data_IF_756522427203
#
_entry.id   IF_756522427203
#
_cell.length_a   1.000
_cell.length_b   1.000
_cell.length_c   1.000
_cell.angle_alpha   90.00
_cell.angle_beta   90.00
_cell.angle_gamma   90.00
#
_symmetry.space_group_name_H-M   'P 1'
#
loop_
_entity.id
_entity.type
_entity.pdbx_description
1 polymer ?
#
# COMPACT_ATOMS: atom_id res chain seq x y z
N UNK A 1 -0.69 -19.86 -6.61
CA UNK A 1 -0.63 -19.10 -5.24
C UNK A 1 0.69 -18.44 -4.43
N UNK A 2 0.29 -16.81 -4.54
CA UNK A 2 1.36 -16.29 -3.68
C UNK A 2 1.29 -16.67 -2.48
N UNK A 3 2.22 -16.74 -1.62
CA UNK A 3 2.42 -16.28 -0.05
C UNK A 3 2.61 -15.17 0.52
N UNK A 4 1.63 -15.01 1.47
CA UNK A 4 1.43 -14.03 2.29
C UNK A 4 2.71 -13.41 2.89
N UNK A 5 3.30 -12.35 2.50
CA UNK A 5 4.37 -11.69 3.35
C UNK A 5 4.21 -11.64 4.97
N UNK A 6 4.83 -12.24 5.95
CA UNK A 6 5.27 -12.77 7.50
C UNK A 6 5.13 -11.13 7.74
N UNK A 7 5.95 -9.87 7.15
CA UNK A 7 5.77 -8.73 7.68
C UNK A 7 4.95 -7.86 7.00
N UNK A 8 3.87 -7.01 7.53
CA UNK A 8 3.27 -5.93 7.02
C UNK A 8 3.63 -4.08 7.26
N UNK A 9 3.24 -3.49 6.29
CA UNK A 9 3.29 -2.06 7.11
C UNK A 9 2.01 -1.68 7.59
N UNK A 10 0.88 -1.16 8.30
CA UNK A 10 0.01 -0.69 9.32
C UNK A 10 0.02 0.76 9.02
N UNK A 11 -0.84 0.95 8.28
CA UNK A 11 -1.51 2.30 8.17
C UNK A 11 -2.09 3.73 8.85
N UNK A 12 -2.56 2.41 9.90
CA UNK A 12 -3.43 3.20 11.34
C UNK A 12 -2.93 4.42 11.71
N UNK A 13 -3.93 5.02 12.14
CA UNK A 13 -3.51 6.82 12.57
C UNK A 13 -2.15 7.54 11.87
N UNK A 14 -1.82 7.25 10.92
CA UNK A 14 -0.98 7.69 9.78
C UNK A 14 -1.62 9.08 9.34
N UNK A 15 -1.20 10.11 8.98
CA UNK A 15 -1.98 11.21 8.26
C UNK A 15 -0.85 12.05 7.52
N UNK A 16 -1.42 12.66 6.27
CA UNK A 16 -0.83 12.97 5.26
C UNK A 16 0.19 12.86 4.74
N UNK A 17 1.54 13.64 4.65
CA UNK A 17 2.23 13.32 4.23
C UNK A 17 3.29 11.79 5.36
N UNK A 18 3.00 11.63 6.18
CA UNK A 18 3.62 10.63 6.61
C UNK A 18 3.54 9.67 6.72
N UNK A 19 2.14 9.37 5.79
CA UNK A 19 1.68 8.31 5.22
C UNK A 19 2.10 7.90 3.83
N UNK A 20 2.29 8.59 2.74
CA UNK A 20 3.63 8.52 1.87
C UNK A 20 4.58 8.26 2.11
N UNK A 21 5.70 8.89 3.00
CA UNK A 21 6.81 8.82 3.49
C UNK A 21 6.87 7.50 4.01
N UNK A 22 6.15 7.04 4.82
CA UNK A 22 6.19 5.39 5.36
C UNK A 22 5.94 4.29 4.88
N UNK A 23 4.96 4.57 3.50
CA UNK A 23 4.73 3.67 2.40
C UNK A 23 5.62 3.67 1.31
N UNK A 24 6.39 4.75 1.29
CA UNK A 24 7.81 4.60 0.11
C UNK A 24 8.38 4.04 0.51
N UNK A 25 9.16 5.15 2.07
CA UNK A 25 10.08 4.02 2.92
C UNK A 25 9.81 2.55 3.20
N UNK A 26 8.87 2.03 3.39
CA UNK A 26 8.26 0.48 3.76
C UNK A 26 8.51 -0.31 2.39
N UNK A 27 8.28 0.30 0.92
CA UNK A 27 8.30 -0.59 0.07
C UNK A 27 9.79 -0.66 -0.40
N UNK A 28 10.36 0.55 0.09
CA UNK A 28 12.06 0.77 -0.16
C UNK A 28 12.49 -0.58 0.19
N UNK A 29 11.96 -0.51 1.53
CA UNK A 29 13.33 -1.43 2.13
C UNK A 29 12.23 -3.06 2.02
N UNK A 30 11.39 -3.07 1.19
CA UNK A 30 11.16 -4.75 0.71
C UNK A 30 10.14 -5.21 1.18
N UNK A 31 9.23 -4.19 1.99
CA UNK A 31 8.05 -4.47 2.98
C UNK A 31 7.01 -4.97 1.52
N UNK A 32 6.01 -5.92 0.84
CA UNK A 32 5.14 -6.09 0.03
C UNK A 32 3.53 -6.01 0.71
N UNK A 33 2.88 -6.26 1.74
CA UNK A 33 2.15 -6.22 2.61
C UNK A 33 1.64 -5.03 3.04
N UNK A 34 0.65 -3.93 2.84
CA UNK A 34 0.10 -2.86 3.16
C UNK A 34 -1.07 -2.89 3.73
N UNK A 35 -1.25 -2.25 4.81
CA UNK A 35 -2.37 -2.64 5.71
C UNK A 35 -2.85 -1.27 5.90
N UNK A 36 -4.24 -1.43 5.40
CA UNK A 36 -4.64 -0.38 5.14
C UNK A 36 -6.48 -0.53 5.69
N UNK A 37 -7.57 0.80 5.89
CA UNK A 37 -8.88 0.42 5.86
C UNK A 37 -9.50 1.99 5.24
N UNK A 38 -10.75 1.96 4.98
CA UNK A 38 -11.06 3.09 5.29
C UNK A 38 -12.12 3.70 5.94
N UNK A 39 -11.63 2.97 7.12
CA UNK A 39 -11.91 3.77 8.28
C UNK A 39 -10.86 4.41 8.79
N UNK A 40 -9.51 4.50 8.44
CA UNK A 40 -8.49 5.05 8.41
C UNK A 40 -8.36 6.25 8.13
N UNK A 41 -9.16 6.84 6.83
CA UNK A 41 -9.46 7.96 6.12
C UNK A 41 -7.91 8.44 5.25
N UNK A 42 -7.46 7.63 4.92
CA UNK A 42 -5.88 7.79 4.53
C UNK A 42 -5.23 7.23 3.17
N UNK A 43 -6.76 6.19 2.25
CA UNK A 43 -6.69 5.24 1.43
C UNK A 43 -5.89 6.04 0.11
N UNK A 44 -6.07 7.55 0.09
CA UNK A 44 -5.97 8.08 -0.90
C UNK A 44 -4.78 8.35 -1.32
N UNK A 45 -4.01 8.86 0.06
CA UNK A 45 -2.52 8.86 0.47
C UNK A 45 -1.28 7.61 0.18
N UNK A 46 -2.14 6.81 0.93
CA UNK A 46 -1.37 5.50 0.68
C UNK A 46 -1.40 5.02 -1.11
N UNK A 47 -2.43 5.42 -1.66
CA UNK A 47 -2.97 5.33 -3.20
C UNK A 47 -1.44 5.85 -4.33
N UNK A 48 -1.61 7.22 -3.22
CA UNK A 48 -0.90 8.59 -3.78
C UNK A 48 0.94 7.72 -3.92
N UNK A 49 1.32 7.05 -2.84
CA UNK A 49 2.41 6.36 -2.31
C UNK A 49 2.89 5.50 -3.09
N UNK A 50 1.65 4.57 -3.53
CA UNK A 50 1.80 3.55 -4.54
C UNK A 50 2.28 4.03 -5.84
N UNK A 51 1.22 4.88 -6.35
CA UNK A 51 1.19 5.03 -7.59
C UNK A 51 2.53 6.15 -8.24
N UNK A 52 3.23 6.79 -7.05
CA UNK A 52 4.53 7.23 -7.24
C UNK A 52 5.72 6.65 -7.73
N UNK A 53 5.53 5.13 -7.29
CA UNK A 53 6.37 4.14 -7.08
C UNK A 53 7.11 3.72 -8.86
N UNK A 54 8.35 4.16 -9.27
CA UNK A 54 8.65 3.53 -10.26
C UNK A 54 8.62 2.07 -10.64
N UNK A 55 7.77 1.06 -10.98
CA UNK A 55 7.23 -0.23 -11.16
C UNK A 55 8.09 -1.25 -11.76
N UNK A 56 9.83 -0.49 -12.16
CA UNK A 56 10.58 -0.97 -13.22
C UNK A 56 9.67 -2.34 -14.00
N UNK A 57 8.90 -1.17 -14.49
CA UNK A 57 7.88 -1.79 -15.81
C UNK A 57 6.76 -2.71 -15.22
N UNK A 58 6.48 -3.30 -13.81
CA UNK A 58 5.77 -3.71 -13.53
C UNK A 58 4.02 -3.36 -13.83
N UNK A 59 3.33 -3.39 -14.98
CA UNK A 59 1.69 -2.99 -14.40
C UNK A 59 1.02 -3.41 -13.38
N UNK A 60 0.29 -2.82 -12.24
CA UNK A 60 -0.66 -3.10 -11.52
C UNK A 60 -1.69 -3.17 -12.24
N UNK A 61 -2.28 -4.35 -11.99
CA UNK A 61 -3.53 -4.72 -12.44
C UNK A 61 -4.26 -4.43 -11.25
N UNK A 62 -5.39 -3.43 -11.16
CA UNK A 62 -5.91 -3.08 -10.04
C UNK A 62 -7.09 -3.91 -9.86
N UNK A 63 -7.46 -4.42 -10.95
CA UNK A 63 -8.59 -5.47 -11.07
C UNK A 63 -8.09 -6.50 -10.31
N UNK A 64 -7.33 -7.20 -9.75
CA UNK A 64 -6.90 -8.46 -8.64
C UNK A 64 -6.73 -7.77 -7.34
N UNK A 65 -6.13 -6.62 -7.13
CA UNK A 65 -5.91 -6.13 -5.98
C UNK A 65 -6.93 -5.36 -4.54
N UNK A 66 -8.34 -5.30 -4.86
CA UNK A 66 -9.42 -5.19 -4.35
C UNK A 66 -10.60 -6.35 -4.29
N UNK A 67 -10.56 -7.32 -3.45
CA UNK A 67 -11.83 -7.99 -2.94
C UNK A 67 -13.24 -7.52 -3.49
N UNK A 68 -13.81 -8.17 -4.27
CA UNK A 68 -15.41 -7.40 -4.46
C UNK A 68 -16.03 -7.85 -2.52
N UNK A 69 -15.71 -7.30 -2.41
CA UNK A 69 -16.85 -6.61 -0.69
C UNK A 69 -18.17 -6.38 -1.16
N UNK A 70 -18.94 -7.09 -0.53
CA UNK A 70 -20.47 -7.45 -0.75
C UNK A 70 -21.16 -6.22 0.43
#
# INVERSE_FOLDING_TARGET
>A
MGKIPAFGLGTSRLRGQIVIDSVRNGLELGYRAIDTAQIYGNEAEVGEAIAALECNGREVDPAGLAPKWD
#
